data_IF_824252605152
#
_entry.id   IF_824252605152
#
_cell.length_a   1.000
_cell.length_b   1.000
_cell.length_c   1.000
_cell.angle_alpha   90.00
_cell.angle_beta   90.00
_cell.angle_gamma   90.00
#
_symmetry.space_group_name_H-M   'P 1'
#
loop_
_entity.id
_entity.type
_entity.pdbx_description
1 polymer ?
#
# COMPACT_ATOMS: atom_id res chain seq x y z
N UNK A 1 37.40 36.75 -19.56
CA UNK A 1 37.83 35.57 -18.73
C UNK A 1 36.98 36.07 -16.84
N UNK A 2 35.96 35.04 -16.47
CA UNK A 2 36.61 33.85 -16.42
C UNK A 2 35.44 33.24 -16.39
N UNK A 3 34.69 32.07 -17.24
CA UNK A 3 34.13 31.15 -16.64
C UNK A 3 34.32 30.27 -15.38
N UNK A 4 33.65 29.49 -14.37
CA UNK A 4 33.72 28.76 -13.62
C UNK A 4 32.51 28.06 -13.32
N UNK A 5 32.74 27.21 -13.94
CA UNK A 5 31.93 25.96 -13.73
C UNK A 5 31.19 26.09 -12.22
N UNK A 6 30.05 25.58 -11.69
CA UNK A 6 29.85 25.10 -10.68
C UNK A 6 28.76 23.87 -11.25
N UNK A 7 29.70 22.99 -10.21
CA UNK A 7 30.18 21.22 -10.16
C UNK A 7 28.59 20.83 -9.38
N UNK A 8 27.59 20.01 -10.17
CA UNK A 8 26.60 19.34 -8.97
C UNK A 8 27.13 18.67 -7.77
N UNK A 9 28.12 19.43 -6.83
CA UNK A 9 28.43 18.92 -5.78
C UNK A 9 28.09 19.36 -4.03
N UNK A 10 27.00 20.03 -4.35
CA UNK A 10 26.59 21.30 -2.96
C UNK A 10 25.25 20.60 -1.96
N UNK A 11 24.87 19.25 -2.05
CA UNK A 11 24.36 18.90 -1.00
C UNK A 11 24.55 17.42 -0.65
N UNK A 12 26.04 17.66 0.00
CA UNK A 12 25.67 16.50 0.95
C UNK A 12 25.50 16.71 2.49
N UNK A 13 24.35 16.08 3.25
CA UNK A 13 24.12 16.85 4.20
C UNK A 13 24.96 16.58 5.51
N UNK A 14 25.16 17.32 6.70
CA UNK A 14 26.33 16.91 7.43
C UNK A 14 25.82 15.83 8.43
N UNK A 15 26.56 15.13 9.19
CA UNK A 15 26.47 13.55 9.59
C UNK A 15 25.64 13.65 10.82
N UNK A 16 25.11 14.86 11.20
CA UNK A 16 24.68 14.82 12.75
C UNK A 16 23.02 15.41 13.01
N UNK A 17 22.17 15.03 12.35
CA UNK A 17 21.01 15.79 12.90
C UNK A 17 19.65 14.46 13.00
N UNK A 18 19.73 14.30 14.28
CA UNK A 18 19.04 12.67 14.67
C UNK A 18 17.45 12.80 14.01
N UNK A 19 17.35 12.35 12.97
CA UNK A 19 15.82 12.32 12.50
C UNK A 19 15.50 11.03 13.36
N UNK A 20 14.66 11.60 13.98
CA UNK A 20 13.47 10.90 15.02
C UNK A 20 12.83 9.54 14.25
N UNK A 21 13.24 8.61 13.72
CA UNK A 21 12.39 7.39 13.29
C UNK A 21 11.30 7.66 14.47
N UNK A 22 10.06 8.00 14.11
CA UNK A 22 8.72 7.89 14.44
C UNK A 22 7.80 6.36 13.90
N UNK A 23 7.98 5.65 14.72
CA UNK A 23 7.68 3.81 13.98
C UNK A 23 6.41 4.60 13.04
N UNK A 24 5.88 5.12 12.05
CA UNK A 24 5.08 4.67 10.97
C UNK A 24 4.99 6.11 10.55
N UNK A 25 5.75 6.32 9.72
CA UNK A 25 6.01 7.62 8.79
C UNK A 25 5.37 6.40 7.42
N UNK A 26 4.42 5.38 7.16
CA UNK A 26 3.53 5.33 5.99
C UNK A 26 2.94 6.05 5.56
N UNK A 27 2.59 6.62 4.64
CA UNK A 27 1.42 6.89 4.66
C UNK A 27 0.31 5.77 4.42
N UNK A 28 -0.90 6.41 4.56
CA UNK A 28 -1.79 6.00 4.60
C UNK A 28 -2.44 4.87 3.28
N UNK A 29 -2.50 3.65 3.58
CA UNK A 29 -2.54 3.32 1.98
C UNK A 29 -3.87 3.55 0.99
N UNK A 30 -4.32 4.21 0.16
CA UNK A 30 -5.03 4.43 -0.41
C UNK A 30 -5.79 3.65 -1.47
N UNK A 31 -6.72 3.06 -1.20
CA UNK A 31 -7.58 2.13 -1.97
C UNK A 31 -9.06 3.13 -2.93
N UNK A 32 -9.10 2.53 -4.09
CA UNK A 32 -9.97 3.18 -5.38
C UNK A 32 -11.01 2.10 -4.94
N UNK A 33 -12.04 2.13 -4.77
CA UNK A 33 -13.45 1.48 -5.28
C UNK A 33 -14.33 1.78 -5.93
N UNK A 34 -14.41 1.31 -7.29
CA UNK A 34 -15.33 1.63 -8.31
C UNK A 34 -16.60 0.49 -8.56
N UNK A 35 -17.50 1.12 -8.00
CA UNK A 35 -18.85 0.23 -7.77
C UNK A 35 -19.91 1.54 -8.20
N UNK A 36 -21.16 0.92 -9.10
CA UNK A 36 -22.41 1.60 -9.16
C UNK A 36 -23.50 1.48 -8.24
N UNK A 37 -23.03 0.19 -7.32
CA UNK A 37 -24.43 0.71 -6.21
C UNK A 37 -23.81 1.28 -5.24
N UNK A 38 -24.46 2.85 -5.36
CA UNK A 38 -24.08 4.13 -4.21
C UNK A 38 -23.98 3.13 -2.62
N UNK A 39 -25.37 2.25 -2.49
CA UNK A 39 -25.63 1.79 -1.08
C UNK A 39 -24.16 0.75 -0.81
N UNK A 40 -23.88 -0.42 -1.30
CA UNK A 40 -22.56 -1.00 -0.96
C UNK A 40 -21.61 -0.32 -1.18
N UNK A 41 -21.14 0.52 -2.29
CA UNK A 41 -19.74 1.43 -2.25
C UNK A 41 -19.61 1.92 -1.01
N UNK A 42 -21.26 2.61 -0.57
CA UNK A 42 -20.79 3.42 0.97
C UNK A 42 -20.77 2.32 2.12
N UNK A 43 -21.23 1.44 2.09
CA UNK A 43 -20.94 0.43 3.02
C UNK A 43 -19.80 -0.07 3.21
N UNK A 44 -18.99 -0.45 2.54
CA UNK A 44 -17.39 -0.50 1.84
C UNK A 44 -16.15 0.34 1.87
N UNK A 45 -17.02 1.51 1.97
CA UNK A 45 -15.77 2.87 1.51
C UNK A 45 -16.01 2.86 3.54
N UNK A 46 -17.15 2.95 4.38
CA UNK A 46 -17.07 2.93 5.61
C UNK A 46 -16.18 2.02 6.22
N UNK A 47 -16.54 0.73 6.11
CA UNK A 47 -15.54 -0.58 6.66
C UNK A 47 -14.39 -0.34 6.42
N UNK A 48 -13.92 0.13 5.47
CA UNK A 48 -12.03 0.37 4.74
C UNK A 48 -11.93 1.17 5.61
N UNK A 49 -12.63 2.59 5.72
CA UNK A 49 -12.16 3.61 6.47
C UNK A 49 -12.06 3.35 8.39
N UNK A 50 -13.13 2.52 8.41
CA UNK A 50 -12.91 2.20 9.92
C UNK A 50 -10.89 1.34 10.42
N UNK A 51 -10.76 0.74 9.23
CA UNK A 51 -9.66 0.29 9.12
C UNK A 51 -8.73 1.16 8.77
N UNK A 52 -8.02 2.41 8.61
CA UNK A 52 -7.21 3.15 8.87
C UNK A 52 -6.96 3.48 6.83
N UNK A 53 -7.87 2.70 6.15
CA UNK A 53 -7.64 2.97 4.78
C UNK A 53 -7.93 4.89 4.06
N UNK A 54 -7.24 5.02 3.28
CA UNK A 54 -7.90 5.93 2.91
C UNK A 54 -8.54 5.56 1.70
N UNK A 55 -9.94 5.65 1.58
CA UNK A 55 -10.97 5.07 0.09
C UNK A 55 -11.36 6.65 -0.50
N UNK A 56 -11.48 6.46 -1.42
CA UNK A 56 -12.18 6.54 -2.93
C UNK A 56 -13.08 5.87 -3.55
N UNK A 57 -14.03 6.70 -3.80
CA UNK A 57 -15.08 5.99 -4.86
C UNK A 57 -15.72 6.75 -5.97
N UNK A 58 -15.49 5.78 -7.08
CA UNK A 58 -15.74 5.93 -8.60
C UNK A 58 -16.75 5.30 -8.75
N UNK A 59 -18.38 6.31 -9.54
CA UNK A 59 -19.23 5.52 -9.89
C UNK A 59 -19.51 4.64 -10.68
N UNK A 60 -18.97 4.84 -11.74
CA UNK A 60 -18.50 4.40 -12.72
C UNK A 60 -17.25 4.18 -13.30
N UNK A 61 -16.74 3.77 -14.60
CA UNK A 61 -15.32 3.32 -15.25
C UNK A 61 -14.89 4.57 -15.85
N UNK A 62 -15.65 6.00 -16.01
CA UNK A 62 -15.33 7.08 -16.81
C UNK A 62 -14.43 7.82 -15.37
N UNK A 63 -15.45 7.67 -14.11
CA UNK A 63 -15.14 8.50 -12.94
C UNK A 63 -13.76 7.86 -12.24
N UNK A 64 -13.65 6.22 -12.30
CA UNK A 64 -12.31 5.28 -12.06
C UNK A 64 -10.80 5.90 -13.03
N UNK A 65 -11.03 6.14 -14.21
CA UNK A 65 -9.65 6.92 -14.66
C UNK A 65 -9.52 7.97 -15.00
N UNK A 66 -10.56 8.70 -14.46
CA UNK A 66 -10.18 10.34 -14.18
C UNK A 66 -9.05 10.20 -12.63
N UNK A 67 -10.01 9.33 -11.66
CA UNK A 67 -9.09 9.62 -10.71
C UNK A 67 -7.72 8.73 -10.86
N UNK A 68 -7.76 8.11 -11.60
CA UNK A 68 -6.21 7.09 -11.75
C UNK A 68 -5.13 8.23 -12.81
N UNK A 69 -5.91 9.10 -13.58
CA UNK A 69 -5.20 9.77 -14.46
C UNK A 69 -4.09 10.79 -13.05
N UNK A 70 -4.67 10.94 -12.10
CA UNK A 70 -4.35 12.03 -11.27
C UNK A 70 -3.42 11.44 -10.13
N UNK A 71 -3.59 10.23 -9.56
CA UNK A 71 -3.50 10.09 -8.19
C UNK A 71 -3.34 8.70 -8.20
N UNK A 72 -2.39 8.32 -7.32
CA UNK A 72 -1.97 6.45 -7.04
C UNK A 72 -2.62 6.33 -6.21
N UNK A 73 -2.91 4.74 -6.65
CA UNK A 73 -3.31 4.02 -5.08
C UNK A 73 -2.89 2.32 -4.98
N UNK A 74 -2.80 2.05 -3.71
CA UNK A 74 -2.08 0.98 -3.71
C UNK A 74 -3.31 -0.41 -3.89
N UNK A 75 -4.69 -0.10 -3.73
CA UNK A 75 -5.48 -1.06 -4.10
C UNK A 75 -6.88 -0.14 -5.22
N UNK A 76 -7.08 -1.26 -6.20
CA UNK A 76 -8.34 -1.09 -7.17
C UNK A 76 -9.21 -1.95 -5.97
N UNK A 77 -10.87 -2.15 -5.85
CA UNK A 77 -11.47 -3.13 -5.59
C UNK A 77 -12.71 -2.34 -6.65
N UNK A 78 -12.78 -3.44 -7.51
CA UNK A 78 -13.76 -2.97 -9.07
C UNK A 78 -14.58 -4.07 -9.11
N UNK A 79 -15.66 -3.63 -8.87
CA UNK A 79 -17.11 -4.46 -10.20
C UNK A 79 -16.86 -4.86 -11.38
N UNK A 80 -17.23 -5.71 -11.89
CA UNK A 80 -17.25 -6.29 -13.39
C UNK A 80 -18.59 -5.74 -14.00
N UNK A 81 -19.39 -4.98 -13.42
CA UNK A 81 -20.66 -4.71 -14.22
C UNK A 81 -20.45 -3.37 -13.46
N UNK A 82 -19.74 -2.33 -14.48
CA UNK A 82 -19.92 -1.37 -14.33
C UNK A 82 -21.33 -0.47 -15.35
N UNK A 83 -21.84 0.82 -15.51
CA UNK A 83 -23.07 0.89 -16.23
C UNK A 83 -21.99 1.76 -18.06
N UNK A 84 -20.78 1.64 -17.83
CA UNK A 84 -20.38 2.27 -18.85
C UNK A 84 -18.81 1.54 -19.92
N UNK A 85 -18.87 0.52 -18.73
CA UNK A 85 -17.33 -0.48 -19.73
C UNK A 85 -17.52 -1.60 -18.62
N UNK A 86 -17.40 -3.24 -19.15
CA UNK A 86 -17.12 -3.88 -18.51
C UNK A 86 -15.71 -4.03 -17.44
N UNK A 87 -15.51 -4.25 -16.10
CA UNK A 87 -14.70 -3.87 -14.93
C UNK A 87 -13.37 -4.69 -15.55
N UNK A 88 -13.55 -5.71 -15.96
CA UNK A 88 -12.64 -7.02 -16.82
C UNK A 88 -11.71 -5.68 -17.70
N UNK A 89 -12.58 -5.45 -18.58
CA UNK A 89 -11.83 -4.29 -19.83
C UNK A 89 -11.22 -3.22 -19.35
N UNK A 90 -12.13 -2.84 -18.13
CA UNK A 90 -10.94 -1.52 -17.38
C UNK A 90 -9.41 -1.88 -17.28
N UNK A 91 -9.59 -2.86 -16.27
CA UNK A 91 -8.82 -3.69 -15.79
C UNK A 91 -7.78 -4.15 -17.05
N UNK A 92 -8.26 -4.69 -18.15
CA UNK A 92 -7.20 -5.15 -19.25
C UNK A 92 -6.31 -4.04 -19.88
N UNK A 93 -7.19 -2.62 -20.11
CA UNK A 93 -6.99 -1.44 -20.46
C UNK A 93 -5.59 -0.77 -19.34
N UNK A 94 -5.59 -0.65 -17.92
CA UNK A 94 -5.01 -0.20 -17.13
C UNK A 94 -3.42 -1.19 -16.92
N UNK A 95 -3.26 -2.24 -17.45
CA UNK A 95 -2.60 -3.43 -17.71
C UNK A 95 -1.47 -3.11 -19.00
N UNK A 96 -2.27 -2.56 -20.00
CA UNK A 96 -1.52 -2.31 -21.33
C UNK A 96 -0.85 -1.36 -21.20
N UNK A 97 -1.55 -0.36 -19.97
CA UNK A 97 -0.95 0.88 -19.58
C UNK A 97 0.11 1.07 -18.75
N UNK A 98 0.42 -0.42 -18.50
CA UNK A 98 2.06 -0.40 -17.52
C UNK A 98 1.59 0.00 -16.18
N UNK A 99 -0.06 -0.05 -15.56
CA UNK A 99 -0.48 0.28 -14.50
C UNK A 99 -0.03 -1.02 -13.53
N UNK A 100 0.48 -1.12 -12.16
CA UNK A 100 1.01 -2.73 -11.47
C UNK A 100 -0.10 -2.34 -10.15
N UNK A 101 -0.65 -1.20 -10.23
CA UNK A 101 -1.53 -1.32 -8.70
C UNK A 101 -2.43 -2.64 -8.53
N UNK A 102 -2.63 -3.39 -7.64
CA UNK A 102 -3.13 -4.82 -7.43
C UNK A 102 -4.72 -4.62 -7.32
N UNK A 103 -5.30 -5.41 -8.33
CA UNK A 103 -6.81 -5.20 -8.77
C UNK A 103 -7.34 -6.01 -8.19
N UNK A 104 -8.54 -6.19 -7.57
CA UNK A 104 -9.46 -7.23 -6.59
C UNK A 104 -10.74 -6.64 -7.37
N UNK A 105 -11.12 -7.98 -8.00
CA UNK A 105 -12.72 -7.91 -8.87
C UNK A 105 -13.54 -8.38 -7.80
N UNK A 106 -14.47 -7.68 -7.09
CA UNK A 106 -15.79 -7.86 -6.13
C UNK A 106 -17.11 -7.65 -7.11
N UNK A 107 -17.26 -8.82 -7.43
CA UNK A 107 -18.89 -9.08 -8.46
C UNK A 107 -19.68 -9.96 -7.97
N UNK A 108 -21.05 -9.43 -8.67
CA UNK A 108 -22.23 -10.36 -8.30
C UNK A 108 -22.06 -12.01 -8.90
N UNK A 109 -21.02 -12.10 -9.74
CA UNK A 109 -21.19 -13.09 -10.60
C UNK A 109 -19.95 -13.91 -10.12
N UNK A 110 -20.17 -15.49 -9.66
CA UNK A 110 -19.37 -16.37 -9.15
C UNK A 110 -19.29 -18.09 -9.64
N UNK A 111 -19.35 -17.52 -11.03
CA UNK A 111 -18.71 -19.04 -11.81
C UNK A 111 -17.57 -18.83 -11.98
N UNK A 112 -16.87 -20.09 -12.51
CA UNK A 112 -16.12 -20.50 -12.80
C UNK A 112 -14.80 -19.18 -13.72
N UNK A 113 -15.60 -19.78 -14.78
CA UNK A 113 -15.28 -18.83 -16.07
C UNK A 113 -15.14 -17.61 -15.79
N UNK A 114 -16.20 -16.55 -14.97
CA UNK A 114 -16.13 -14.88 -14.92
C UNK A 114 -14.65 -14.82 -13.77
N UNK A 115 -14.44 -16.07 -12.72
CA UNK A 115 -13.14 -15.87 -12.19
C UNK A 115 -12.06 -16.20 -13.16
N UNK A 116 -12.28 -16.77 -14.01
CA UNK A 116 -10.78 -17.04 -14.85
C UNK A 116 -10.78 -16.08 -15.68
N UNK A 117 -11.80 -15.14 -16.32
CA UNK A 117 -11.80 -14.08 -16.49
C UNK A 117 -11.30 -12.76 -16.50
N UNK A 118 -11.69 -12.56 -15.32
CA UNK A 118 -11.14 -11.49 -14.47
C UNK A 118 -9.71 -11.59 -13.74
N UNK A 119 -9.73 -12.83 -13.81
CA UNK A 119 -8.02 -12.85 -13.60
C UNK A 119 -7.34 -13.04 -15.22
N UNK A 120 -7.34 -13.70 -16.57
CA UNK A 120 -6.98 -13.22 -17.41
C UNK A 120 -6.68 -11.88 -17.96
N UNK A 121 -7.84 -11.00 -17.43
CA UNK A 121 -7.85 -9.98 -17.73
C UNK A 121 -6.56 -8.99 -17.54
N UNK A 122 -6.03 -9.50 -16.07
CA UNK A 122 -4.54 -9.15 -14.97
C UNK A 122 -4.99 -8.68 -14.08
N UNK A 123 -6.08 -9.33 -13.46
CA UNK A 123 -6.49 -9.24 -11.79
C UNK A 123 -5.84 -10.15 -11.01
N UNK A 124 -5.60 -9.31 -9.84
CA UNK A 124 -4.72 -10.22 -8.59
C UNK A 124 -6.27 -11.27 -7.88
N UNK A 125 -6.83 -10.82 -8.03
CA UNK A 125 -8.07 -11.68 -6.91
C UNK A 125 -9.35 -11.49 -7.36
N UNK A 126 -10.13 -12.43 -7.13
CA UNK A 126 -11.59 -12.43 -7.67
C UNK A 126 -12.48 -13.01 -6.69
N UNK A 127 -13.46 -12.23 -6.02
CA UNK A 127 -13.86 -12.42 -4.75
C UNK A 127 -15.63 -11.78 -5.58
N UNK A 128 -16.32 -13.50 -5.21
CA UNK A 128 -18.14 -12.57 -4.81
C UNK A 128 -18.42 -12.11 -3.87
N UNK A 129 -19.62 -11.34 -4.09
CA UNK A 129 -20.04 -10.09 -3.40
C UNK A 129 -20.65 -10.90 -2.20
N UNK A 130 -20.79 -11.83 -2.03
CA UNK A 130 -21.62 -12.70 -1.02
C UNK A 130 -20.15 -13.33 -0.41
N UNK A 131 -19.07 -12.77 -0.44
CA UNK A 131 -17.75 -13.38 0.07
C UNK A 131 -18.15 -13.19 2.17
N UNK A 132 -17.62 -13.91 2.78
CA UNK A 132 -17.22 -13.85 3.88
C UNK A 132 -16.78 -12.16 4.02
N UNK A 133 -17.20 -10.83 4.64
CA UNK A 133 -16.22 -10.08 4.98
C UNK A 133 -14.79 -10.24 5.76
N UNK A 134 -14.69 -10.97 6.48
CA UNK A 134 -13.21 -11.20 7.28
C UNK A 134 -12.64 -12.03 6.35
N UNK A 135 -12.97 -12.85 5.27
CA UNK A 135 -12.19 -13.44 3.60
C UNK A 135 -11.55 -12.18 2.74
N UNK A 136 -13.00 -11.09 2.53
CA UNK A 136 -11.90 -9.99 1.71
C UNK A 136 -11.31 -9.01 2.64
N UNK A 137 -11.24 -8.88 3.43
CA UNK A 137 -10.60 -8.01 4.36
C UNK A 137 -9.35 -8.84 4.42
N UNK A 138 -8.95 -10.21 4.82
CA UNK A 138 -7.61 -10.96 4.64
C UNK A 138 -6.86 -10.82 3.34
N UNK A 139 -7.87 -10.83 2.04
CA UNK A 139 -7.22 -10.82 1.13
C UNK A 139 -6.68 -9.37 0.64
N UNK A 140 -7.10 -8.21 0.95
CA UNK A 140 -6.86 -6.41 0.96
C UNK A 140 -5.72 -7.14 1.67
N UNK A 141 -5.50 -7.06 2.59
CA UNK A 141 -4.20 -7.34 3.45
C UNK A 141 -3.13 -7.75 2.82
N UNK A 142 -3.70 -8.81 2.51
CA UNK A 142 -2.29 -10.25 1.75
C UNK A 142 -2.37 -9.37 0.51
N UNK A 143 -2.45 -8.74 -0.75
CA UNK A 143 -2.38 -7.79 -1.78
C UNK A 143 -1.73 -6.78 -0.98
N UNK A 144 -2.05 -5.79 -0.40
CA UNK A 144 -1.13 -4.41 0.25
C UNK A 144 0.18 -4.78 0.73
N UNK A 145 0.32 -6.38 1.56
CA UNK A 145 1.28 -6.66 1.84
C UNK A 145 2.59 -7.17 0.87
N UNK A 146 2.33 -7.24 -0.08
CA UNK A 146 2.94 -7.59 -1.37
C UNK A 146 3.72 -5.78 -1.95
N UNK A 147 2.78 -5.26 -1.94
CA UNK A 147 3.88 -3.62 -2.22
C UNK A 147 4.39 -3.47 -0.81
N UNK A 148 4.37 -3.58 0.03
CA UNK A 148 4.89 -3.78 1.30
C UNK A 148 6.47 -4.47 1.48
N UNK A 149 6.37 -5.63 0.30
CA UNK A 149 7.29 -6.56 0.10
C UNK A 149 8.48 -6.23 -0.78
N UNK A 150 8.04 -5.30 -1.21
CA UNK A 150 8.93 -4.47 -2.36
C UNK A 150 8.88 -3.18 -1.64
N UNK A 151 8.65 -2.51 -0.96
CA UNK A 151 9.55 -1.50 0.25
C UNK A 151 10.59 -2.46 1.09
N UNK A 152 10.54 -3.56 1.29
CA UNK A 152 11.10 -3.88 2.11
C UNK A 152 12.62 -4.28 1.53
N UNK A 153 12.48 -4.76 0.50
CA UNK A 153 13.60 -4.91 -1.05
C UNK A 153 13.99 -3.86 -1.22
N UNK A 154 13.23 -2.21 -1.44
CA UNK A 154 14.37 -1.36 -1.73
C UNK A 154 14.54 -0.45 -0.36
N UNK A 155 14.00 -0.79 1.16
CA UNK A 155 14.89 -0.54 2.00
C UNK A 155 15.05 -1.55 3.42
N UNK A 156 15.78 -2.09 3.14
CA UNK A 156 16.44 -3.57 3.88
C UNK A 156 16.88 -2.98 5.27
N UNK A 157 16.69 -1.75 5.67
CA UNK A 157 17.24 -0.79 6.96
C UNK A 157 16.54 -0.24 7.70
N UNK A 158 15.85 0.03 8.81
CA UNK A 158 15.37 1.13 9.44
C UNK A 158 16.39 1.36 10.29
N UNK A 159 16.56 2.70 10.48
CA UNK A 159 17.55 3.79 11.35
C UNK A 159 17.26 4.78 12.22
N UNK A 160 17.10 4.29 13.60
CA UNK A 160 16.82 5.59 14.77
C UNK A 160 18.08 6.21 15.51
N UNK A 161 18.47 6.87 15.23
CA UNK A 161 19.62 7.28 15.87
C UNK A 161 20.50 5.97 15.39
N UNK A 162 21.55 5.90 16.60
CA UNK A 162 22.48 4.48 16.13
C UNK A 162 22.02 3.45 16.05
N UNK A 163 20.27 2.59 16.48
CA UNK A 163 19.74 1.92 16.26
C UNK A 163 19.13 1.47 14.92
N UNK A 164 20.23 0.58 14.85
CA UNK A 164 19.46 -0.21 13.18
C UNK A 164 18.20 -1.44 13.13
N UNK A 165 17.28 -1.68 12.11
CA UNK A 165 16.96 -2.81 12.35
C UNK A 165 16.86 -3.19 10.57
N UNK A 166 17.61 -4.43 10.61
CA UNK A 166 17.71 -4.79 9.22
C UNK A 166 16.45 -5.90 9.03
N UNK A 167 15.41 -5.39 8.22
CA UNK A 167 14.06 -6.13 7.86
C UNK A 167 13.89 -7.33 7.37
N UNK A 168 14.89 -7.70 6.53
CA UNK A 168 15.06 -9.08 6.24
C UNK A 168 15.40 -10.21 7.04
N UNK A 169 16.57 -9.84 8.06
CA UNK A 169 17.06 -10.49 9.12
C UNK A 169 16.38 -10.55 10.19
N UNK A 170 15.28 -9.20 10.50
CA UNK A 170 14.62 -9.12 11.74
C UNK A 170 16.03 -8.78 12.74
N UNK A 171 17.25 -8.59 12.33
CA UNK A 171 18.18 -8.45 13.15
C UNK A 171 18.33 -6.90 13.90
N UNK A 172 18.73 -6.84 15.26
CA UNK A 172 18.81 -5.13 15.71
C UNK A 172 20.02 -5.36 15.78
N UNK A 173 20.95 -3.84 15.67
CA UNK A 173 21.88 -3.58 15.96
C UNK A 173 22.20 -2.23 16.63
N UNK A 174 23.20 -1.72 17.33
CA UNK A 174 23.44 -0.73 17.48
C UNK A 174 24.97 0.00 17.35
N UNK A 175 25.35 1.07 16.66
CA UNK A 175 26.05 1.24 15.96
C UNK A 175 26.05 0.09 15.16
N UNK A 176 27.28 -0.72 15.01
CA UNK A 176 28.48 -1.75 14.33
C UNK A 176 27.74 -3.36 14.89
N UNK A 177 27.42 -3.08 15.82
CA UNK A 177 27.15 -4.56 17.21
C UNK A 177 26.08 -4.82 16.69
N UNK A 178 25.90 -6.43 16.74
CA UNK A 178 24.50 -6.80 16.55
C UNK A 178 24.16 -6.61 18.53
N UNK A 179 22.96 -6.45 18.54
CA UNK A 179 22.25 -6.41 19.65
C UNK A 179 22.03 -7.86 20.32
N UNK A 180 22.63 -8.98 20.46
CA UNK A 180 22.27 -10.14 20.72
C UNK A 180 22.78 -10.03 22.31
N UNK A 181 21.60 -9.32 22.92
CA UNK A 181 21.05 -9.86 24.65
C UNK A 181 19.39 -9.29 24.74
N UNK A 182 18.86 -10.01 24.83
CA UNK A 182 17.63 -9.97 25.95
C UNK A 182 16.26 -9.76 25.15
N UNK A 183 15.04 -10.13 24.58
CA UNK A 183 13.72 -9.91 24.63
C UNK A 183 13.45 -8.49 25.30
N UNK A 184 13.47 -7.53 24.68
CA UNK A 184 12.93 -6.28 25.30
C UNK A 184 11.60 -7.01 26.23
N UNK A 185 11.40 -6.30 27.36
CA UNK A 185 10.19 -6.77 28.12
C UNK A 185 8.84 -5.93 27.22
N UNK A 186 7.76 -7.14 27.35
CA UNK A 186 6.14 -6.82 26.96
C UNK A 186 5.92 -5.08 27.14
N UNK A 187 5.99 -4.30 26.77
CA UNK A 187 5.58 -2.69 26.69
C UNK A 187 6.99 -1.79 26.86
N UNK A 188 7.79 -2.29 26.46
CA UNK A 188 9.38 -1.50 25.87
C UNK A 188 9.01 -1.00 24.94
N UNK A 189 8.13 -1.89 23.76
CA UNK A 189 8.39 -1.61 22.29
C UNK A 189 7.45 0.14 21.97
N UNK A 190 6.06 0.25 23.20
CA UNK A 190 5.46 1.00 23.14
C UNK A 190 5.91 2.69 23.45
N UNK A 191 6.69 2.37 24.95
CA UNK A 191 7.52 3.78 24.86
C UNK A 191 8.83 4.46 24.13
N UNK A 192 8.90 3.19 23.29
CA UNK A 192 9.80 3.26 22.63
C UNK A 192 9.57 4.60 21.11
N UNK A 193 7.98 4.38 20.99
CA UNK A 193 7.82 5.10 19.51
C UNK A 193 7.31 6.40 20.46
N UNK A 194 7.22 7.01 21.36
CA UNK A 194 6.57 8.31 21.95
C UNK A 194 7.31 9.07 22.71
N UNK A 195 8.41 8.66 23.06
CA UNK A 195 9.03 9.97 23.71
C UNK A 195 10.78 9.73 23.89
N UNK A 196 11.89 10.14 22.97
CA UNK A 196 13.00 9.44 22.87
C UNK A 196 13.99 10.60 23.77
N UNK A 197 13.05 11.77 24.39
CA UNK A 197 13.68 12.44 25.48
C UNK A 197 14.39 11.65 27.17
N UNK A 198 13.95 10.78 27.36
CA UNK A 198 14.22 10.32 28.59
C UNK A 198 15.10 8.73 28.63
N UNK A 199 16.27 8.76 28.15
CA UNK A 199 17.44 7.63 28.37
C UNK A 199 18.68 8.61 27.67
#
# INVERSE_FOLDING_TARGET
MTEKLLTAASYLPEPNEFHRYTPSTRRPMRILVVEDDKRFANMLVEMLQERNYVVEWAADGQAARQLLAYQDYDLLILDVNLPDINGTELCHQLRQQGTETPILFLSAWDSSDDRVRGLDAGGDKYLAKSVDLRQLFADIRAMLRRVEHDLIVFLPELCCGDLRLDLQSRETYYGDRPSSSRRPKPGCWSAFCVNPAKF
#
